data_IF_608056180688
#
_entry.id   IF_608056180688
#
_cell.length_a   1.000
_cell.length_b   1.000
_cell.length_c   1.000
_cell.angle_alpha   90.00
_cell.angle_beta   90.00
_cell.angle_gamma   90.00
#
_symmetry.space_group_name_H-M   'P 1'
#
loop_
_entity.id
_entity.type
_entity.pdbx_description
1 polymer ?
#
# COMPACT_ATOMS: atom_id res chain seq x y z
N UNK A 1 36.23 -7.30 -7.71
CA UNK A 1 35.62 -6.60 -8.06
C UNK A 1 33.66 -7.22 -7.69
N UNK A 2 33.71 -7.93 -6.79
CA UNK A 2 32.23 -8.49 -5.40
C UNK A 2 31.65 -7.45 -5.02
N UNK A 3 32.79 -6.73 -3.97
CA UNK A 3 32.21 -5.75 -3.15
C UNK A 3 31.52 -4.51 -3.89
N UNK A 4 32.22 -3.69 -5.12
CA UNK A 4 31.20 -2.86 -5.78
C UNK A 4 29.65 -3.45 -6.49
N UNK A 5 29.76 -4.93 -7.01
CA UNK A 5 28.56 -5.24 -6.94
C UNK A 5 27.37 -5.17 -5.84
N UNK A 6 27.86 -5.63 -4.87
CA UNK A 6 26.98 -5.83 -3.68
C UNK A 6 26.46 -4.48 -3.34
N UNK A 7 27.81 -3.65 -3.09
CA UNK A 7 27.55 -2.18 -2.55
C UNK A 7 26.49 -1.09 -3.67
N UNK A 8 26.16 -1.05 -4.94
CA UNK A 8 25.41 -1.38 -5.43
C UNK A 8 23.50 -1.46 -5.55
N UNK A 9 23.56 -3.14 -5.06
CA UNK A 9 22.73 -3.87 -4.79
C UNK A 9 21.96 -3.26 -3.89
N UNK A 10 22.67 -2.97 -2.59
CA UNK A 10 21.84 -2.59 -1.54
C UNK A 10 21.81 -0.39 -1.48
N UNK A 11 22.51 0.11 -2.16
CA UNK A 11 22.13 0.90 -2.57
C UNK A 11 21.19 0.93 -3.31
N UNK A 12 20.82 0.51 -4.30
CA UNK A 12 19.20 0.89 -5.67
C UNK A 12 18.65 -0.15 -5.09
N UNK A 13 19.03 -1.27 -3.70
CA UNK A 13 17.83 -2.11 -3.40
C UNK A 13 16.34 -1.04 -3.05
N UNK A 14 15.56 -0.50 -3.66
CA UNK A 14 14.10 -0.10 -3.41
C UNK A 14 13.89 -1.38 -2.21
N UNK A 15 13.42 -0.66 -1.10
CA UNK A 15 12.49 -1.64 -0.20
C UNK A 15 11.23 -1.49 -0.76
N UNK A 16 10.54 -2.23 -2.10
CA UNK A 16 9.30 -2.50 -2.11
C UNK A 16 8.12 -2.96 -1.07
N UNK A 17 7.84 -1.98 -0.31
CA UNK A 17 6.91 -2.52 0.97
C UNK A 17 5.80 -3.07 0.00
N UNK A 18 6.65 -4.60 0.27
CA UNK A 18 5.73 -5.61 0.44
C UNK A 18 4.64 -5.69 1.56
N UNK A 19 3.52 -5.65 1.55
CA UNK A 19 2.62 -5.82 2.14
C UNK A 19 2.59 -6.88 3.32
N UNK A 20 2.55 -6.63 4.69
CA UNK A 20 3.03 -7.73 5.43
C UNK A 20 1.95 -9.00 5.38
N UNK A 21 1.24 -9.27 4.99
CA UNK A 21 0.25 -10.28 5.05
C UNK A 21 -0.71 -9.96 3.32
N UNK A 22 -0.88 -11.04 3.15
CA UNK A 22 -1.59 -11.30 1.93
C UNK A 22 -2.88 -11.93 1.71
N UNK A 23 -3.83 -12.23 2.99
CA UNK A 23 -5.18 -12.60 3.36
C UNK A 23 -5.72 -11.84 4.53
N UNK A 24 -7.10 -12.11 4.82
CA UNK A 24 -7.77 -11.63 5.85
C UNK A 24 -7.07 -12.86 7.51
N UNK A 25 -6.71 -13.97 6.71
CA UNK A 25 -6.00 -15.30 8.16
C UNK A 25 -4.58 -14.61 8.16
N UNK A 26 -3.80 -14.45 7.42
CA UNK A 26 -2.61 -13.57 7.96
C UNK A 26 -2.37 -11.81 8.75
N UNK A 27 -3.44 -11.60 7.73
CA UNK A 27 -3.35 -10.36 8.34
C UNK A 27 -4.27 -10.41 9.98
N UNK A 28 -4.63 -11.47 10.82
CA UNK A 28 -5.50 -11.29 12.02
C UNK A 28 -4.27 -12.28 12.54
N UNK A 29 -3.53 -12.76 12.11
CA UNK A 29 -2.48 -13.96 12.92
C UNK A 29 -1.13 -12.92 13.27
N UNK A 30 -0.21 -12.55 11.80
CA UNK A 30 0.99 -12.02 11.69
C UNK A 30 0.91 -10.32 11.29
N UNK A 31 0.34 -9.61 12.21
CA UNK A 31 -0.23 -7.90 11.92
C UNK A 31 -1.14 -7.94 13.26
N UNK A 32 -1.27 -6.08 13.74
CA UNK A 32 -2.25 -5.95 14.65
C UNK A 32 -3.08 -4.55 13.70
N UNK A 33 -2.77 -4.65 12.30
CA UNK A 33 -3.92 -4.02 11.15
C UNK A 33 -5.38 -4.01 11.44
N UNK A 34 -6.49 -2.68 11.63
CA UNK A 34 -7.76 -3.02 11.68
C UNK A 34 -8.22 -2.90 10.32
N UNK A 35 -9.21 -3.73 10.21
CA UNK A 35 -9.42 -4.09 8.84
C UNK A 35 -11.12 -2.77 8.60
N UNK A 36 -10.89 -1.51 7.59
CA UNK A 36 -12.41 -0.90 7.38
C UNK A 36 -13.09 -0.95 6.15
N UNK A 37 -14.24 -0.43 6.53
CA UNK A 37 -15.39 -0.70 5.55
C UNK A 37 -16.37 0.12 6.26
N UNK A 38 -16.86 0.39 4.47
CA UNK A 38 -18.26 1.68 5.12
C UNK A 38 -19.72 0.70 5.30
N UNK A 39 -20.39 1.76 5.90
CA UNK A 39 -21.39 1.34 6.88
C UNK A 39 -22.33 0.49 6.09
N UNK A 40 -22.80 -0.14 6.05
CA UNK A 40 -24.38 -0.28 5.13
C UNK A 40 -23.36 -0.88 3.48
N UNK A 41 -22.08 -1.13 3.36
CA UNK A 41 -21.70 -1.61 2.19
C UNK A 41 -21.82 -3.32 2.41
N UNK A 42 -21.74 -3.88 1.08
CA UNK A 42 -21.89 -5.39 0.84
C UNK A 42 -20.84 -5.69 1.80
N UNK A 43 -19.44 -5.28 2.13
CA UNK A 43 -17.88 -5.53 2.90
C UNK A 43 -18.97 -5.33 4.71
N UNK A 44 -19.64 -4.43 4.80
CA UNK A 44 -19.96 -4.54 6.15
C UNK A 44 -21.05 -5.28 6.19
N UNK A 45 -21.89 -5.53 5.50
CA UNK A 45 -23.00 -7.09 5.36
C UNK A 45 -22.14 -8.43 5.48
N UNK A 46 -21.27 -8.65 4.99
CA UNK A 46 -20.18 -9.51 4.89
C UNK A 46 -19.17 -9.92 5.80
N UNK A 47 -19.29 -8.83 6.20
CA UNK A 47 -18.42 -9.41 8.00
C UNK A 47 -19.46 -9.77 8.68
N UNK A 48 -20.50 -9.13 8.80
CA UNK A 48 -22.23 -9.66 9.88
C UNK A 48 -22.67 -10.82 9.51
N UNK A 49 -22.67 -11.48 8.18
CA UNK A 49 -23.66 -12.69 7.69
C UNK A 49 -22.40 -13.63 6.98
N UNK A 50 -21.08 -13.60 6.53
CA UNK A 50 -20.95 -14.51 6.15
C UNK A 50 -20.28 -16.01 7.06
N UNK A 51 -20.07 -17.20 6.36
CA UNK A 51 -20.31 -18.16 7.49
C UNK A 51 -18.67 -18.35 7.10
N UNK A 52 -17.85 -18.04 6.69
CA UNK A 52 -16.70 -18.43 6.08
C UNK A 52 -15.77 -18.75 7.05
N UNK A 53 -14.34 -19.25 7.47
CA UNK A 53 -13.50 -19.63 9.02
C UNK A 53 -12.84 -18.20 8.56
N UNK A 54 -12.49 -17.21 7.92
CA UNK A 54 -11.51 -16.02 8.20
C UNK A 54 -12.76 -14.97 8.37
N UNK A 55 -14.22 -14.95 7.96
CA UNK A 55 -15.01 -14.26 8.65
C UNK A 55 -15.29 -14.39 9.66
N UNK A 56 -15.30 -15.75 10.51
CA UNK A 56 -15.87 -16.20 12.04
C UNK A 56 -15.01 -15.22 12.46
N UNK A 57 -13.87 -15.72 12.40
CA UNK A 57 -12.13 -15.17 13.05
C UNK A 57 -12.33 -13.45 13.27
N UNK A 58 -12.52 -12.96 12.06
CA UNK A 58 -12.68 -11.62 12.24
C UNK A 58 -13.63 -11.30 13.10
N UNK A 59 -14.88 -11.51 12.93
CA UNK A 59 -15.54 -11.07 14.10
C UNK A 59 -15.48 -11.13 15.45
N UNK A 60 -14.65 -12.43 15.52
CA UNK A 60 -14.36 -12.91 16.79
C UNK A 60 -12.56 -11.89 17.46
N UNK A 61 -12.14 -11.60 16.78
CA UNK A 61 -10.90 -10.49 16.74
C UNK A 61 -11.11 -9.28 17.28
N UNK A 62 -12.75 -8.86 16.52
CA UNK A 62 -13.22 -7.45 16.81
C UNK A 62 -12.29 -6.32 16.23
N UNK A 63 -11.05 -6.53 15.48
CA UNK A 63 -10.32 -5.78 14.58
C UNK A 63 -11.00 -5.19 13.47
N UNK A 64 -12.58 -4.85 13.27
CA UNK A 64 -13.23 -4.34 11.99
C UNK A 64 -13.69 -2.70 12.67
N UNK A 65 -14.09 -1.78 11.60
CA UNK A 65 -13.42 -0.76 12.17
C UNK A 65 -14.90 -0.37 10.91
N UNK A 66 -16.18 0.60 11.24
CA UNK A 66 -17.30 0.70 10.74
C UNK A 66 -16.81 2.34 10.32
N UNK A 67 -16.90 2.58 8.92
CA UNK A 67 -17.32 4.09 8.83
C UNK A 67 -17.87 4.91 8.17
N UNK A 68 -18.77 6.20 7.80
CA UNK A 68 -20.20 6.04 7.53
C UNK A 68 -19.68 6.65 5.89
N UNK A 69 -18.37 7.34 5.13
CA UNK A 69 -18.10 7.62 4.03
C UNK A 69 -16.28 6.46 3.22
N UNK A 70 -16.72 6.72 2.37
CA UNK A 70 -15.32 6.11 1.47
C UNK A 70 -13.97 7.16 1.56
N UNK A 71 -14.89 8.29 1.62
CA UNK A 71 -13.35 9.29 1.75
C UNK A 71 -12.86 9.16 3.35
N UNK A 72 -13.52 9.04 4.45
CA UNK A 72 -13.19 8.45 5.73
C UNK A 72 -12.25 7.28 5.72
N UNK A 73 -12.76 5.77 5.06
CA UNK A 73 -11.83 4.66 4.93
C UNK A 73 -10.47 5.00 4.54
N UNK A 74 -10.24 6.35 3.58
CA UNK A 74 -9.12 5.90 2.76
C UNK A 74 -8.50 7.53 3.51
N UNK A 75 -8.77 8.56 4.10
CA UNK A 75 -8.28 9.02 5.37
C UNK A 75 -7.44 8.39 6.74
N UNK A 76 -8.09 7.12 7.18
CA UNK A 76 -7.75 6.34 8.15
C UNK A 76 -6.43 5.20 7.25
N UNK A 77 -6.84 4.78 6.19
CA UNK A 77 -6.39 4.40 5.67
C UNK A 77 -4.71 4.48 5.37
N UNK A 78 -4.92 5.96 5.09
CA UNK A 78 -3.55 6.85 4.33
C UNK A 78 -2.84 7.43 5.90
N UNK A 79 -3.39 7.86 7.17
CA UNK A 79 -3.24 8.11 8.06
C UNK A 79 -1.76 7.34 8.68
N UNK A 80 -1.18 8.63 8.57
CA UNK A 80 0.68 7.91 9.28
C UNK A 80 0.17 8.40 10.92
N UNK A 81 -0.41 7.07 11.82
CA UNK A 81 -1.02 6.86 13.24
C UNK A 81 -0.21 5.58 13.27
N UNK A 82 -0.32 5.16 15.03
CA UNK A 82 0.21 4.09 15.36
C UNK A 82 -0.32 3.03 15.55
N UNK A 83 -1.89 2.97 14.92
CA UNK A 83 -2.60 2.09 14.33
C UNK A 83 -2.93 1.93 13.16
N UNK A 84 -2.44 1.18 12.52
CA UNK A 84 -2.72 0.46 11.26
C UNK A 84 -4.27 0.02 10.46
N UNK A 85 -4.54 1.22 9.42
CA UNK A 85 -5.52 0.43 8.67
C UNK A 85 -5.79 -0.21 7.54
N UNK A 86 -6.38 -1.43 7.31
CA UNK A 86 -6.26 -1.58 5.35
C UNK A 86 -7.96 -1.60 5.64
N UNK A 87 -8.57 -0.59 4.18
CA UNK A 87 -9.38 -0.53 3.61
C UNK A 87 -9.43 -1.87 2.95
N UNK A 88 -10.80 -2.58 3.30
CA UNK A 88 -11.80 -3.71 2.33
C UNK A 88 -12.84 -3.10 1.66
N UNK A 89 -12.71 -3.01 0.16
CA UNK A 89 -13.38 -2.36 -1.08
C UNK A 89 -13.39 -3.14 -1.94
N UNK A 90 -13.96 -2.78 -3.37
CA UNK A 90 -14.54 -3.58 -4.18
C UNK A 90 -13.09 -2.99 -5.36
N UNK A 91 -12.83 -4.19 -6.26
CA UNK A 91 -11.22 -4.00 -7.16
C UNK A 91 -12.01 -3.28 -8.01
N UNK A 92 -13.59 -2.49 -8.49
CA UNK A 92 -13.62 -1.80 -9.37
C UNK A 92 -13.53 -0.27 -8.96
N UNK A 93 -13.96 -0.38 -7.53
CA UNK A 93 -13.95 0.80 -6.70
C UNK A 93 -12.12 1.85 -6.80
N UNK A 94 -11.31 0.54 -6.19
CA UNK A 94 -10.31 1.06 -6.07
C UNK A 94 -9.72 1.29 -7.57
N UNK A 95 -9.36 0.72 -8.63
CA UNK A 95 -9.74 1.35 -10.12
C UNK A 95 -9.65 2.50 -10.37
N UNK A 96 -11.12 2.97 -9.78
CA UNK A 96 -11.56 4.47 -9.99
C UNK A 96 -10.75 5.54 -8.83
N UNK A 97 -10.82 5.29 -7.93
CA UNK A 97 -10.81 6.15 -6.55
C UNK A 97 -9.08 6.35 -6.42
N UNK A 98 -8.19 5.58 -7.09
CA UNK A 98 -6.89 5.71 -7.02
C UNK A 98 -6.10 6.62 -7.15
N UNK A 99 -6.55 7.77 -8.06
CA UNK A 99 -5.82 9.21 -8.09
C UNK A 99 -5.83 9.95 -6.85
N UNK A 100 -6.79 9.73 -6.22
CA UNK A 100 -7.41 10.92 -5.03
C UNK A 100 -6.93 10.94 -4.03
N UNK A 101 -6.47 10.13 -3.20
CA UNK A 101 -6.25 10.20 -1.38
C UNK A 101 -4.84 9.52 -1.04
N UNK A 102 -4.47 8.28 -1.33
CA UNK A 102 -3.28 7.82 -1.27
C UNK A 102 -3.15 6.61 -1.83
N UNK A 103 -1.78 6.32 -2.07
CA UNK A 103 -1.25 4.90 -3.13
C UNK A 103 -1.46 3.71 -2.08
N UNK A 104 -2.47 3.11 -2.26
CA UNK A 104 -2.74 1.54 -1.12
C UNK A 104 -2.48 0.85 -2.51
N UNK A 105 -1.42 -0.47 -2.13
CA UNK A 105 -0.96 -2.09 -2.99
C UNK A 105 -2.44 -2.50 -2.20
N UNK A 106 -3.08 -3.00 -3.73
CA UNK A 106 -4.26 -4.40 -3.42
C UNK A 106 -3.10 -5.40 -2.95
N UNK A 107 -4.12 -6.01 -2.51
CA UNK A 107 -3.00 -7.27 -1.43
C UNK A 107 -4.40 -8.56 -1.57
N UNK A 108 -3.68 -9.90 -1.57
CA UNK A 108 -4.15 -11.29 -1.54
C UNK A 108 -5.31 -11.37 -3.00
N UNK A 109 -6.31 -12.34 -2.69
CA UNK A 109 -7.48 -12.59 -4.13
C UNK A 109 -8.37 -11.89 -3.18
N UNK A 110 -9.63 -11.88 -4.30
CA UNK A 110 -11.00 -11.18 -4.34
C UNK A 110 -11.67 -12.51 -3.87
N UNK A 111 -12.22 -12.17 -2.77
CA UNK A 111 -13.29 -12.79 -1.37
C UNK A 111 -14.68 -13.31 -1.90
N UNK A 112 -14.87 -12.20 -2.77
CA UNK A 112 -16.64 -12.38 -3.56
C UNK A 112 -16.11 -12.03 -4.43
N UNK A 113 -16.79 -12.79 -5.82
CA UNK A 113 -17.19 -12.14 -7.03
C UNK A 113 -18.86 -11.72 -7.14
N UNK A 114 -18.98 -10.57 -6.97
CA UNK A 114 -20.32 -9.97 -7.05
C UNK A 114 -20.41 -9.28 -9.00
N UNK A 115 -21.59 -8.89 -8.99
CA UNK A 115 -21.73 -8.49 -10.23
C UNK A 115 -23.16 -7.42 -10.24
N UNK A 116 -22.64 -6.05 -10.57
CA UNK A 116 -23.62 -5.13 -10.23
C UNK A 116 -24.77 -5.27 -11.33
N UNK A 117 -25.69 -5.21 -10.90
CA UNK A 117 -27.20 -4.93 -12.02
C UNK A 117 -27.89 -3.83 -11.19
N UNK A 118 -28.50 -3.59 -12.55
CA UNK A 118 -29.26 -2.31 -12.21
C UNK A 118 -31.16 -3.42 -10.99
N UNK A 119 -31.48 -2.38 -10.55
CA UNK A 119 -32.88 -2.84 -9.83
C UNK A 119 -33.90 -2.13 -10.94
N UNK A 120 -35.12 -2.76 -11.42
CA UNK A 120 -36.01 -2.45 -11.64
C UNK A 120 -37.25 -2.78 -11.06
N UNK A 121 -38.05 -1.83 -10.88
CA UNK A 121 -39.73 -2.27 -10.32
C UNK A 121 -39.90 -3.50 -11.02
N UNK A 122 -41.16 -3.99 -10.35
CA UNK A 122 -41.63 -5.21 -10.52
C UNK A 122 -42.77 -5.28 -11.60
N UNK A 123 -42.83 -5.73 -12.77
CA UNK A 123 -43.57 -5.37 -13.54
C UNK A 123 -43.31 -4.16 -14.37
N UNK A 124 -41.93 -3.19 -14.80
CA UNK A 124 -41.45 -2.45 -15.49
C UNK A 124 -42.10 -2.52 -16.92
N UNK A 125 -42.94 -1.98 -17.74
CA UNK A 125 -43.40 -2.09 -19.25
C UNK A 125 -42.21 -2.13 -19.71
N UNK A 126 -40.95 -1.53 -19.65
CA UNK A 126 -39.86 -1.35 -20.59
C UNK A 126 -38.85 -2.19 -20.31
N UNK A 127 -38.87 -3.46 -19.63
CA UNK A 127 -38.02 -4.43 -18.66
C UNK A 127 -37.18 -5.01 -19.73
N UNK A 128 -37.42 -5.35 -20.81
CA UNK A 128 -37.50 -6.49 -22.08
C UNK A 128 -36.17 -5.47 -23.07
N UNK A 129 -36.92 -4.33 -23.39
CA UNK A 129 -36.48 -2.97 -24.42
C UNK A 129 -34.73 -2.81 -23.74
N UNK A 130 -34.85 -2.80 -22.14
CA UNK A 130 -33.27 -2.26 -21.39
C UNK A 130 -32.60 -3.59 -21.56
N UNK A 131 -32.89 -4.59 -20.89
CA UNK A 131 -31.65 -5.86 -21.08
C UNK A 131 -31.53 -6.08 -22.67
N UNK A 132 -32.14 -6.46 -23.74
CA UNK A 132 -31.91 -5.96 -25.39
C UNK A 132 -31.22 -5.13 -25.32
N UNK A 133 -31.35 -3.87 -25.17
CA UNK A 133 -30.67 -2.56 -25.44
C UNK A 133 -28.87 -2.51 -24.69
N UNK A 134 -29.08 -3.34 -23.18
CA UNK A 134 -28.02 -3.91 -23.12
C UNK A 134 -26.64 -4.95 -23.57
N UNK A 135 -28.00 -6.02 -23.60
CA UNK A 135 -26.78 -6.94 -25.15
C UNK A 135 -26.62 -6.14 -26.11
N UNK A 136 -26.95 -5.47 -26.88
CA UNK A 136 -26.56 -4.94 -27.90
C UNK A 136 -25.43 -4.04 -27.64
N UNK A 137 -25.24 -3.19 -26.73
CA UNK A 137 -24.19 -2.54 -26.20
C UNK A 137 -23.04 -3.18 -26.05
N UNK A 138 -23.01 -4.55 -25.69
CA UNK A 138 -22.07 -5.49 -25.27
C UNK A 138 -21.64 -6.16 -26.72
N UNK A 139 -22.57 -6.90 -27.34
CA UNK A 139 -22.62 -7.15 -28.73
C UNK A 139 -21.46 -6.29 -30.08
N UNK A 140 -21.91 -4.86 -29.78
CA UNK A 140 -21.26 -3.90 -30.62
C UNK A 140 -19.67 -3.27 -30.38
N UNK A 141 -19.91 -3.80 -28.69
CA UNK A 141 -18.28 -3.94 -28.13
C UNK A 141 -17.98 -1.79 -27.65
N UNK A 142 -19.56 -2.01 -27.67
CA UNK A 142 -19.20 -0.33 -26.78
C UNK A 142 -19.30 -0.41 -25.62
N UNK A 143 -19.42 -1.49 -25.13
CA UNK A 143 -19.56 -1.84 -23.39
C UNK A 143 -18.04 -1.61 -22.66
N UNK A 144 -16.73 -2.65 -23.83
CA UNK A 144 -15.54 -2.89 -23.61
C UNK A 144 -15.04 -1.07 -23.75
N UNK A 145 -15.28 -0.28 -24.82
CA UNK A 145 -14.55 1.05 -25.07
C UNK A 145 -15.17 1.62 -23.48
N UNK A 146 -16.15 1.76 -23.30
CA UNK A 146 -16.99 2.55 -21.57
C UNK A 146 -16.06 2.46 -20.77
N UNK A 147 -15.82 1.02 -20.45
CA UNK A 147 -14.99 -0.23 -19.48
C UNK A 147 -13.22 0.49 -19.83
N UNK A 148 -12.63 0.50 -20.70
CA UNK A 148 -11.01 0.91 -21.02
C UNK A 148 -11.15 2.23 -20.53
N UNK A 149 -11.84 3.40 -20.79
CA UNK A 149 -12.06 4.56 -20.80
C UNK A 149 -12.67 5.48 -19.46
N UNK A 150 -13.34 4.11 -18.65
CA UNK A 150 -13.55 4.91 -17.60
C UNK A 150 -12.92 4.09 -16.25
N UNK A 151 -12.47 2.28 -16.27
CA UNK A 151 -12.43 1.72 -14.97
C UNK A 151 -10.60 1.10 -15.62
N UNK A 152 -10.10 1.09 -17.11
CA UNK A 152 -9.37 0.46 -17.17
C UNK A 152 -8.69 1.72 -17.28
N UNK A 153 -7.89 2.04 -16.15
CA UNK A 153 -6.27 3.24 -16.01
C UNK A 153 -4.99 2.16 -16.19
N UNK A 154 -4.59 3.10 -17.44
CA UNK A 154 -3.34 2.81 -17.53
C UNK A 154 -2.51 2.54 -16.14
N UNK A 155 -2.24 1.52 -15.86
CA UNK A 155 -1.49 0.92 -14.89
C UNK A 155 -0.07 1.23 -15.61
N UNK A 156 0.62 2.51 -15.28
CA UNK A 156 1.65 3.04 -15.24
C UNK A 156 2.54 2.24 -14.26
N UNK A 157 2.90 1.00 -14.83
CA UNK A 157 4.13 0.39 -14.56
C UNK A 157 4.70 0.95 -14.76
N UNK A 158 4.84 1.42 -13.89
CA UNK A 158 6.38 2.30 -13.44
C UNK A 158 7.45 1.48 -13.29
N UNK A 159 7.44 1.16 -14.78
CA UNK A 159 8.61 0.08 -14.96
C UNK A 159 10.08 0.97 -14.06
N UNK A 160 10.33 0.35 -12.81
CA UNK A 160 11.21 0.66 -11.83
C UNK A 160 12.26 1.89 -12.57
N UNK A 161 11.78 2.79 -12.96
CA UNK A 161 12.76 3.60 -13.38
C UNK A 161 14.07 4.09 -12.51
N UNK A 162 15.21 3.90 -13.22
CA UNK A 162 16.37 3.98 -11.58
C UNK A 162 16.00 5.70 -10.62
N UNK A 163 15.66 5.82 -10.18
CA UNK A 163 15.32 7.25 -9.52
C UNK A 163 16.75 7.31 -9.01
N UNK A 164 17.08 8.65 -8.76
CA UNK A 164 18.22 9.12 -8.50
C UNK A 164 18.76 8.31 -7.29
N UNK A 165 19.83 8.31 -6.68
CA UNK A 165 20.42 7.60 -5.35
C UNK A 165 20.04 8.91 -4.43
N UNK A 166 19.39 8.93 -3.48
CA UNK A 166 19.16 9.99 -2.47
C UNK A 166 20.47 10.55 -1.95
N UNK A 167 20.67 11.50 -0.98
CA UNK A 167 21.52 11.59 0.08
C UNK A 167 21.30 10.85 0.97
N UNK A 168 19.80 10.20 1.59
CA UNK A 168 19.84 9.25 2.91
C UNK A 168 20.18 8.07 2.78
N UNK A 169 20.20 7.25 1.42
CA UNK A 169 21.16 6.36 1.06
C UNK A 169 22.81 6.35 1.61
N UNK A 170 23.48 7.39 1.43
CA UNK A 170 24.74 7.71 1.68
C UNK A 170 24.89 8.06 2.75
N UNK A 171 24.16 8.40 3.58
CA UNK A 171 24.68 9.25 4.51
C UNK A 171 25.11 8.63 6.06
N UNK A 172 25.24 7.25 6.13
CA UNK A 172 25.80 6.00 7.10
C UNK A 172 28.02 6.35 6.30
N UNK A 173 27.34 6.72 4.84
CA UNK A 173 29.43 6.62 4.14
C UNK A 173 29.73 8.16 4.78
N UNK A 174 28.67 9.18 4.73
CA UNK A 174 29.25 10.56 4.86
C UNK A 174 29.63 10.60 6.87
N UNK A 175 28.73 10.13 7.64
CA UNK A 175 28.68 9.86 8.93
C UNK A 175 30.04 9.18 9.20
N UNK A 176 30.58 7.95 8.76
CA UNK A 176 31.95 7.08 8.71
C UNK A 176 32.96 8.36 8.62
N UNK A 177 33.24 9.25 7.70
CA UNK A 177 33.82 10.17 7.27
C UNK A 177 34.05 10.89 8.04
N UNK A 178 32.77 11.37 8.67
CA UNK A 178 33.04 12.47 9.82
C UNK A 178 33.66 12.19 11.30
N UNK A 179 33.03 10.55 11.27
CA UNK A 179 33.72 10.38 12.70
C UNK A 179 34.94 9.78 12.66
N UNK A 180 35.63 9.82 11.22
CA UNK A 180 37.01 9.81 11.32
C UNK A 180 38.19 10.82 11.10
N UNK A 181 36.92 12.03 10.53
CA UNK A 181 37.74 13.14 10.69
C UNK A 181 38.02 14.04 11.91
N UNK A 182 36.82 12.98 13.34
CA UNK A 182 37.12 13.73 14.59
C UNK A 182 38.46 12.95 15.57
N UNK A 183 38.17 11.46 14.62
CA UNK A 183 39.61 10.68 15.46
C UNK A 183 40.67 11.04 15.18
N UNK A 184 40.79 11.68 14.20
CA UNK A 184 42.28 11.93 13.31
C UNK A 184 42.62 13.25 14.28
N UNK A 185 41.48 14.08 14.53
CA UNK A 185 42.12 15.19 15.30
C UNK A 185 42.46 15.01 16.72
N UNK A 186 42.07 13.92 16.89
CA UNK A 186 41.63 13.64 18.45
C UNK A 186 43.20 13.37 18.95
N UNK A 187 43.51 12.37 17.94
CA UNK A 187 45.15 11.72 17.53
C UNK A 187 46.40 13.39 17.64
N UNK A 188 45.63 13.57 16.37
CA UNK A 188 46.79 15.08 16.57
C UNK A 188 46.82 15.68 17.51
N UNK A 189 46.10 15.84 18.65
CA UNK A 189 45.89 16.83 20.09
C UNK A 189 46.83 16.06 20.50
N UNK A 190 46.74 14.71 20.85
CA UNK A 190 47.16 13.93 21.82
C UNK A 190 48.65 13.64 21.43
N UNK A 191 49.11 13.49 20.70
CA UNK A 191 50.49 13.87 19.83
C UNK A 191 50.98 15.15 20.09
N UNK A 192 50.49 15.88 20.23
CA UNK A 192 50.95 17.30 20.46
C UNK A 192 51.41 17.50 21.79
N UNK A 193 50.49 16.72 22.70
CA UNK A 193 50.90 17.19 24.06
C UNK A 193 51.95 15.86 24.48
N UNK A 194 51.74 14.88 24.16
CA UNK A 194 52.67 14.26 24.26
C UNK A 194 54.17 14.73 23.88
N UNK A 195 54.51 14.90 22.58
CA UNK A 195 55.59 15.61 22.26
C UNK A 195 55.90 16.81 23.08
N UNK A 196 55.01 17.39 23.64
CA UNK A 196 55.42 18.45 24.69
C UNK A 196 55.77 18.51 25.85
N UNK A 197 55.44 17.39 26.47
CA UNK A 197 55.56 16.65 27.90
C UNK A 197 57.21 15.81 27.63
N UNK A 198 57.16 15.36 26.55
CA UNK A 198 58.65 15.05 26.41
C UNK A 198 59.78 15.77 26.02
N UNK A 199 59.63 17.06 25.37
CA UNK A 199 60.34 18.13 25.36
C UNK A 199 60.72 18.87 26.55
N UNK A 200 60.20 19.04 27.70
CA UNK A 200 60.44 19.40 28.71
C UNK A 200 60.81 18.83 29.93
N UNK A 201 60.78 17.51 30.09
CA UNK A 201 61.37 16.50 30.61
C UNK A 201 62.56 16.32 30.06
N UNK A 202 63.24 16.74 28.85
CA UNK A 202 64.81 17.02 28.39
C UNK A 202 65.22 18.32 28.61
#
# INVERSE_FOLDING_TARGET
MSFGALLFIYITKRVIVTPPFDSIDSLLSDTSYKIVAVKGSIQDIAFKVSQTLSFRKLRASKRTVIVPTIEEMFKLACAQGRVKYTPFYGEDEYKVIYPVECRLNPVGQSYFKIWIASGIVRNFKYKRTIDLGILRLKEIGLWDELMDRWLTKKVEHNKAQPEAIGINQISLVILMMCCGMIAALIILVIEKIVYAYKRKIT
#
